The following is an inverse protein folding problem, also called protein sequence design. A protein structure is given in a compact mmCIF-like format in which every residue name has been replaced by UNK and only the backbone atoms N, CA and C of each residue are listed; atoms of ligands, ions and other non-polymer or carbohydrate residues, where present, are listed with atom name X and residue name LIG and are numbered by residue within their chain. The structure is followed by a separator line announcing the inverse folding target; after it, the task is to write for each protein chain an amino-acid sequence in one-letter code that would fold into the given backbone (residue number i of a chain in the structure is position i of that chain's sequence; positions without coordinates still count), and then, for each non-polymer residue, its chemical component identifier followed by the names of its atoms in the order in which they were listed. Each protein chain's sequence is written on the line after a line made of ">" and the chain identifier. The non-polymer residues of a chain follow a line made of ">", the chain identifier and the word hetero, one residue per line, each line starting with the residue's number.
data_IF_700215921920
#
_entry.id   IF_700215921920
#
_cell.length_a   1.000
_cell.length_b   1.000
_cell.length_c   1.000
_cell.angle_alpha   90.00
_cell.angle_beta   90.00
_cell.angle_gamma   90.00
#
_symmetry.space_group_name_H-M   'P 1'
#
loop_
_entity.id
_entity.type
_entity.pdbx_description
1 polymer ?
#
# COMPACT_ATOMS: atom_id res chain seq x y z
N UNK A 1 83.42 -36.51 50.44
CA UNK A 1 82.48 -35.32 49.17
C UNK A 1 81.84 -36.36 48.62
N UNK A 2 80.66 -35.57 48.79
CA UNK A 2 79.08 -36.73 47.88
C UNK A 2 78.74 -35.91 46.82
N UNK A 3 78.95 -36.10 44.95
CA UNK A 3 77.90 -35.49 44.06
C UNK A 3 76.49 -36.22 44.19
N UNK A 4 75.83 -34.72 44.49
CA UNK A 4 74.39 -34.99 44.33
C UNK A 4 74.17 -34.91 42.71
N UNK A 5 73.51 -35.98 42.00
CA UNK A 5 73.03 -35.59 40.74
C UNK A 5 71.73 -35.17 40.55
N UNK A 6 70.85 -34.02 40.42
CA UNK A 6 69.82 -33.24 40.09
C UNK A 6 69.56 -33.66 38.70
N UNK A 7 68.18 -35.12 38.76
CA UNK A 7 67.71 -35.36 37.78
C UNK A 7 66.61 -34.07 36.93
N UNK A 8 67.04 -33.20 36.46
CA UNK A 8 65.64 -32.44 36.10
C UNK A 8 64.96 -33.28 34.81
N UNK A 9 63.49 -33.80 35.40
CA UNK A 9 62.54 -34.19 34.55
C UNK A 9 61.72 -33.38 33.74
N UNK A 10 61.84 -32.97 32.66
CA UNK A 10 60.85 -32.17 31.77
C UNK A 10 59.63 -33.11 31.26
N UNK A 11 58.71 -32.19 31.79
CA UNK A 11 57.01 -32.27 31.67
C UNK A 11 56.81 -31.79 30.62
N UNK A 12 56.77 -32.80 29.15
CA UNK A 12 55.86 -31.79 28.41
C UNK A 12 54.48 -31.70 28.39
N UNK A 13 53.47 -30.74 28.37
CA UNK A 13 52.51 -30.36 28.41
C UNK A 13 51.99 -30.66 26.83
N UNK A 14 51.05 -31.45 26.47
CA UNK A 14 50.27 -31.77 25.13
C UNK A 14 49.54 -30.48 25.39
N UNK A 15 49.82 -29.55 24.14
CA UNK A 15 48.97 -28.14 23.81
C UNK A 15 47.64 -28.58 23.29
N UNK A 16 46.57 -28.54 24.08
CA UNK A 16 45.40 -28.36 23.60
C UNK A 16 45.32 -27.75 22.35
N UNK A 17 44.82 -27.90 21.01
CA UNK A 17 44.34 -27.02 20.29
C UNK A 17 43.13 -26.92 20.40
N UNK A 18 42.73 -25.58 20.97
CA UNK A 18 41.14 -25.08 20.86
C UNK A 18 41.31 -24.74 19.45
N UNK A 19 40.23 -25.20 18.91
CA UNK A 19 40.28 -25.41 17.75
C UNK A 19 38.68 -24.06 17.08
N UNK A 20 38.60 -22.80 17.15
CA UNK A 20 38.17 -21.90 17.07
C UNK A 20 36.82 -22.52 15.50
N UNK A 21 35.81 -22.79 16.29
CA UNK A 21 34.64 -22.98 16.07
C UNK A 21 34.69 -21.72 14.85
N UNK A 22 34.40 -21.92 13.63
CA UNK A 22 33.66 -21.27 12.80
C UNK A 22 32.23 -20.91 13.48
N UNK A 23 32.24 -19.87 13.52
CA UNK A 23 30.67 -19.16 12.89
C UNK A 23 30.25 -19.27 11.64
N UNK A 24 29.50 -20.16 11.62
CA UNK A 24 28.69 -20.24 10.41
C UNK A 24 27.94 -19.04 10.69
N UNK A 25 28.05 -18.56 9.74
CA UNK A 25 27.44 -16.79 9.24
C UNK A 25 26.47 -17.70 8.62
N UNK A 26 25.20 -17.97 8.91
CA UNK A 26 23.78 -18.23 8.40
C UNK A 26 24.04 -16.65 7.44
N UNK A 27 24.02 -16.28 6.35
CA UNK A 27 23.80 -15.49 5.43
C UNK A 27 22.21 -15.90 5.69
N UNK A 28 21.04 -15.77 6.56
CA UNK A 28 19.77 -15.73 5.98
C UNK A 28 19.69 -14.93 5.03
N UNK A 29 19.29 -15.82 3.69
CA UNK A 29 19.05 -15.15 2.80
C UNK A 29 17.62 -14.55 3.44
N UNK A 30 17.41 -13.26 2.66
CA UNK A 30 16.01 -12.49 2.63
C UNK A 30 14.84 -13.33 2.41
N UNK A 31 13.64 -13.74 2.47
CA UNK A 31 12.83 -13.47 2.50
C UNK A 31 12.12 -13.02 1.13
N UNK A 32 11.96 -13.43 0.06
CA UNK A 32 11.49 -12.32 -1.38
C UNK A 32 9.78 -12.97 -1.44
N UNK A 33 9.65 -11.39 -1.27
CA UNK A 33 8.55 -10.92 -1.34
C UNK A 33 7.24 -10.38 -2.76
N UNK A 34 6.95 -10.65 -3.56
CA UNK A 34 6.33 -10.10 -4.77
C UNK A 34 5.21 -9.48 -4.27
N UNK A 35 4.59 -8.09 -4.22
CA UNK A 35 3.68 -7.77 -4.33
C UNK A 35 2.87 -6.65 -5.31
N UNK A 36 1.85 -6.68 -5.63
CA UNK A 36 1.19 -7.07 -6.98
C UNK A 36 1.24 -5.40 -7.33
N UNK A 37 1.16 -4.03 -6.11
CA UNK A 37 1.12 -3.24 -6.08
C UNK A 37 1.77 -2.05 -4.89
N UNK A 38 1.40 -1.23 -4.86
CA UNK A 38 2.34 0.20 -4.27
C UNK A 38 1.89 -0.40 -2.47
N UNK A 39 0.63 -0.29 -2.12
CA UNK A 39 0.43 -0.43 -1.06
C UNK A 39 0.49 -1.58 -0.40
N UNK A 40 0.56 -2.84 -0.92
CA UNK A 40 0.82 -3.93 -0.80
C UNK A 40 2.54 -4.11 -0.21
N UNK A 41 3.15 -3.86 -0.99
CA UNK A 41 4.51 -3.48 -1.26
C UNK A 41 4.92 -2.80 0.28
N UNK A 42 4.21 -1.57 0.18
CA UNK A 42 4.48 -0.65 1.82
C UNK A 42 4.47 -1.64 3.08
N UNK A 43 3.14 -2.38 3.09
CA UNK A 43 2.66 -3.15 4.08
C UNK A 43 3.69 -4.43 4.04
N UNK A 44 4.48 -4.79 3.74
CA UNK A 44 5.25 -5.72 3.73
C UNK A 44 6.67 -5.29 4.01
N UNK A 45 7.31 -4.39 3.39
CA UNK A 45 8.44 -3.63 4.06
C UNK A 45 7.96 -3.31 5.50
N UNK A 46 7.51 -2.20 5.37
CA UNK A 46 7.05 -2.13 7.06
C UNK A 46 7.11 -3.38 8.30
N UNK A 47 6.29 -4.47 7.65
CA UNK A 47 5.98 -5.54 8.58
C UNK A 47 7.42 -6.59 8.26
N UNK A 48 7.82 -6.82 7.87
CA UNK A 48 8.86 -7.86 6.97
C UNK A 48 10.38 -6.65 7.52
N UNK A 49 10.68 -5.59 7.28
CA UNK A 49 11.46 -5.06 7.62
C UNK A 49 13.45 -5.41 7.11
N UNK A 50 14.37 -5.80 7.59
CA UNK A 50 15.45 -6.27 6.81
C UNK A 50 15.30 -7.62 6.36
N UNK A 51 14.64 -8.55 7.11
CA UNK A 51 14.06 -9.76 7.03
C UNK A 51 13.52 -10.30 5.38
N UNK A 52 13.39 -9.40 5.16
CA UNK A 52 12.18 -9.48 3.30
C UNK A 52 12.98 -8.28 2.55
N UNK A 53 12.74 -9.22 1.34
CA UNK A 53 13.20 -7.96 -0.05
C UNK A 53 11.44 -8.02 -0.93
N UNK A 54 11.36 -6.72 -0.62
CA UNK A 54 9.96 -6.96 -1.31
C UNK A 54 10.35 -6.38 -3.09
N UNK A 55 9.65 -6.94 -3.97
CA UNK A 55 9.27 -6.39 -5.28
C UNK A 55 8.32 -5.85 -5.58
N UNK A 56 7.75 -4.91 -5.79
CA UNK A 56 6.63 -4.06 -6.24
C UNK A 56 6.43 -4.40 -7.69
N UNK A 57 5.63 -5.28 -8.51
CA UNK A 57 5.72 -5.44 -10.02
C UNK A 57 4.95 -4.20 -10.44
N UNK A 58 4.32 -3.75 -10.10
CA UNK A 58 3.39 -2.09 -10.61
C UNK A 58 4.51 -1.11 -10.73
N UNK A 59 5.19 -0.80 -11.68
CA UNK A 59 6.30 0.30 -12.12
C UNK A 59 5.80 1.73 -11.33
N UNK A 60 7.29 2.45 -10.96
CA UNK A 60 6.62 3.72 -10.48
C UNK A 60 6.22 4.46 -11.01
N UNK A 61 4.98 5.23 -10.87
CA UNK A 61 3.93 6.32 -11.91
C UNK A 61 3.39 5.72 -13.35
N UNK A 62 3.32 4.11 -12.82
CA UNK A 62 2.15 3.04 -13.76
C UNK A 62 1.39 3.45 -13.07
N UNK A 63 -0.11 3.16 -13.56
CA UNK A 63 -1.49 2.30 -13.01
C UNK A 63 -1.81 1.24 -13.10
N UNK A 64 -2.08 1.06 -11.67
CA UNK A 64 -2.01 -0.39 -11.51
C UNK A 64 -3.34 -1.57 -12.03
N UNK A 65 -4.49 -0.92 -12.41
CA UNK A 65 -5.58 -1.49 -12.87
C UNK A 65 -5.29 -2.19 -14.44
N UNK A 66 -4.34 -1.10 -15.23
CA UNK A 66 -3.89 -1.66 -16.48
C UNK A 66 -2.43 -2.21 -16.68
N UNK A 67 -2.01 -2.99 -15.46
CA UNK A 67 -0.83 -3.59 -15.61
C UNK A 67 -0.94 -4.50 -16.25
N UNK A 68 0.29 -4.91 -17.49
CA UNK A 68 0.05 -5.57 -18.31
C UNK A 68 1.62 -6.23 -17.66
N UNK A 69 1.14 -7.81 -17.82
CA UNK A 69 2.34 -8.65 -17.04
C UNK A 69 3.82 -9.03 -18.28
N UNK A 70 4.57 -8.68 -17.47
CA UNK A 70 5.73 -9.12 -18.42
C UNK A 70 6.21 -10.67 -18.45
N UNK A 71 7.16 -11.53 -19.01
CA UNK A 71 7.99 -12.70 -18.72
C UNK A 71 8.81 -12.33 -17.89
N UNK A 72 9.35 -10.99 -17.51
CA UNK A 72 10.32 -10.84 -16.40
C UNK A 72 9.47 -11.15 -15.25
N UNK A 73 8.29 -10.82 -15.06
CA UNK A 73 7.06 -10.59 -13.51
C UNK A 73 6.86 -12.06 -13.45
N UNK A 74 6.69 -12.82 -14.82
CA UNK A 74 6.10 -13.95 -14.61
C UNK A 74 7.49 -14.79 -13.70
N UNK A 75 8.10 -14.91 -14.19
CA UNK A 75 9.65 -15.05 -13.41
C UNK A 75 10.00 -14.77 -12.10
N UNK A 76 9.85 -13.54 -11.42
CA UNK A 76 9.37 -13.33 -10.13
C UNK A 76 8.54 -13.47 -9.25
N UNK A 77 7.23 -14.02 -10.23
CA UNK A 77 6.22 -14.41 -9.13
C UNK A 77 6.46 -15.63 -8.74
N UNK A 78 7.23 -16.63 -9.60
CA UNK A 78 7.36 -18.10 -9.89
C UNK A 78 8.67 -17.84 -8.75
N UNK A 79 9.64 -17.72 -8.48
CA UNK A 79 10.77 -17.46 -7.72
C UNK A 79 10.37 -16.82 -6.38
N UNK A 80 9.37 -16.15 -6.65
CA UNK A 80 9.18 -15.53 -4.75
C UNK A 80 8.73 -16.73 -3.61
N UNK A 81 9.05 -16.18 -2.68
CA UNK A 81 8.92 -16.94 -1.47
C UNK A 81 7.20 -16.71 -0.57
N UNK A 82 6.87 -15.46 -1.33
CA UNK A 82 5.93 -15.43 -0.83
C UNK A 82 4.86 -14.18 -2.28
N UNK A 83 3.72 -14.19 -2.56
CA UNK A 83 3.21 -13.36 -3.73
C UNK A 83 2.35 -12.60 -2.98
N UNK A 84 2.05 -11.18 -2.86
CA UNK A 84 0.97 -10.58 -2.26
C UNK A 84 0.04 -9.88 -3.38
N UNK A 85 -1.33 -10.21 -3.48
CA UNK A 85 -2.34 -9.88 -4.38
C UNK A 85 -3.48 -9.16 -3.85
N UNK A 86 -4.03 -8.40 -4.58
CA UNK A 86 -5.23 -7.80 -3.39
C UNK A 86 -6.01 -8.85 -4.33
N UNK A 87 -6.19 -9.14 -5.48
CA UNK A 87 -7.54 -10.21 -5.37
C UNK A 87 -9.00 -9.78 -6.48
N UNK A 88 -9.71 -10.34 -6.40
CA UNK A 88 -11.02 -10.24 -6.84
C UNK A 88 -10.90 -9.65 -8.44
N UNK A 89 -10.16 -9.64 -8.82
CA UNK A 89 -10.42 -9.01 -10.37
C UNK A 89 -9.38 -7.56 -10.54
N UNK A 90 -8.39 -7.29 -9.31
CA UNK A 90 -8.30 -5.51 -9.29
C UNK A 90 -6.84 -6.23 -10.56
N UNK A 91 -5.91 -6.94 -10.92
CA UNK A 91 -5.38 -7.28 -11.54
C UNK A 91 -4.86 -8.15 -12.67
N UNK A 92 -5.98 -8.74 -13.11
CA UNK A 92 -6.27 -10.04 -13.80
C UNK A 92 -5.38 -10.78 -14.05
N UNK A 93 -4.32 -10.02 -14.50
CA UNK A 93 -3.21 -10.95 -15.68
C UNK A 93 -2.25 -10.90 -14.22
N UNK A 94 -2.07 -10.25 -13.38
CA UNK A 94 -1.19 -10.68 -12.27
C UNK A 94 -1.65 -12.08 -11.89
N UNK A 95 -2.94 -12.04 -11.51
CA UNK A 95 -3.63 -13.29 -10.60
C UNK A 95 -3.54 -14.57 -11.51
N UNK A 96 -3.90 -14.27 -12.83
CA UNK A 96 -3.55 -15.50 -13.38
C UNK A 96 -2.42 -15.85 -13.97
N UNK A 97 -1.07 -15.06 -13.95
CA UNK A 97 0.69 -15.44 -13.88
C UNK A 97 1.07 -16.13 -12.11
N UNK A 98 0.12 -15.37 -11.26
CA UNK A 98 0.29 -16.28 -10.14
C UNK A 98 -0.20 -17.49 -9.66
N UNK A 99 -1.17 -17.74 -10.29
CA UNK A 99 -2.05 -19.01 -9.95
C UNK A 99 -2.86 -18.56 -8.65
N UNK A 100 -2.68 -20.36 -8.15
CA UNK A 100 -3.34 -20.42 -6.91
C UNK A 100 -2.45 -21.67 -5.72
N UNK A 101 -1.32 -21.15 -5.68
CA UNK A 101 -0.04 -21.57 -5.16
C UNK A 101 -0.37 -21.13 -3.31
N UNK A 102 0.58 -22.15 -2.76
CA UNK A 102 0.43 -21.68 -1.03
C UNK A 102 0.81 -20.81 -0.52
N UNK A 103 1.78 -20.26 -1.55
CA UNK A 103 2.70 -18.53 -1.28
C UNK A 103 2.13 -17.77 -1.82
N UNK A 104 0.68 -17.83 -2.47
CA UNK A 104 -0.07 -16.68 -3.40
C UNK A 104 -1.12 -16.53 -1.79
N UNK A 105 -1.35 -15.16 -1.83
CA UNK A 105 -2.26 -14.82 -0.93
C UNK A 105 -3.04 -13.48 -1.27
N UNK A 106 -4.37 -13.82 -1.84
CA UNK A 106 -5.39 -12.47 -2.24
C UNK A 106 -5.95 -11.50 -1.00
N UNK A 107 -5.53 -10.81 -0.81
CA UNK A 107 -5.73 -9.76 0.90
C UNK A 107 -6.99 -9.21 0.62
N UNK A 108 -7.85 -9.44 -0.52
CA UNK A 108 -9.52 -8.96 -0.06
C UNK A 108 -10.14 -10.42 0.45
N UNK A 109 -9.32 -11.72 0.40
CA UNK A 109 -9.65 -12.76 1.12
C UNK A 109 -9.90 -12.94 2.42
N UNK A 110 -9.68 -11.96 3.10
CA UNK A 110 -9.32 -11.31 4.14
C UNK A 110 -10.20 -11.66 5.50
N UNK A 111 -10.88 -11.95 6.27
CA UNK A 111 -11.86 -12.13 6.74
C UNK A 111 -12.02 -10.49 7.36
N UNK A 112 -13.53 -10.15 7.81
CA UNK A 112 -14.13 -9.47 7.93
C UNK A 112 -13.55 -7.76 7.81
N UNK A 113 -13.40 -8.10 5.96
CA UNK A 113 -12.99 -6.99 5.60
C UNK A 113 -14.31 -5.87 5.33
N UNK A 114 -15.38 -6.44 5.28
CA UNK A 114 -16.55 -5.44 5.17
C UNK A 114 -16.67 -5.14 3.40
N UNK A 115 -16.63 -6.01 2.22
CA UNK A 115 -16.78 -5.57 1.55
C UNK A 115 -18.03 -4.99 0.70
N UNK A 116 -17.77 -4.05 0.13
CA UNK A 116 -18.68 -3.46 -0.64
C UNK A 116 -19.09 -4.74 -2.25
N UNK A 117 -20.75 -4.65 -2.11
CA UNK A 117 -21.23 -5.61 -3.29
C UNK A 117 -20.90 -5.44 -4.61
N UNK A 118 -20.73 -3.96 -4.71
CA UNK A 118 -20.30 -3.61 -6.02
C UNK A 118 -18.64 -3.88 -6.51
N UNK A 119 -18.25 -4.14 -6.01
CA UNK A 119 -16.60 -5.31 -6.15
C UNK A 119 -15.46 -4.21 -5.65
N UNK A 120 -15.69 -2.69 -5.19
CA UNK A 120 -14.65 -1.31 -5.32
C UNK A 120 -13.48 -2.35 -4.25
N UNK A 121 -12.08 -2.45 -4.86
CA UNK A 121 -11.28 -3.27 -4.11
C UNK A 121 -10.46 -1.84 -3.18
N UNK A 122 -10.84 -0.64 -3.46
CA UNK A 122 -10.25 0.15 -2.58
C UNK A 122 -9.88 0.49 -1.15
N UNK A 123 -9.58 -0.28 -0.44
CA UNK A 123 -10.24 -0.86 1.53
C UNK A 123 -8.69 -0.33 1.74
N UNK A 124 -7.91 -0.25 1.13
CA UNK A 124 -6.47 0.85 1.50
C UNK A 124 -7.01 1.99 1.72
N UNK A 125 -7.86 2.48 1.56
CA UNK A 125 -8.28 3.84 1.78
C UNK A 125 -8.92 4.38 2.87
N UNK A 126 -9.55 3.03 3.59
CA UNK A 126 -9.83 3.27 5.31
C UNK A 126 -8.70 2.50 5.81
N UNK A 127 -8.11 3.50 6.66
CA UNK A 127 -7.20 2.89 7.71
C UNK A 127 -7.08 1.55 8.90
N UNK A 128 -8.57 1.87 8.98
CA UNK A 128 -9.24 0.31 9.64
C UNK A 128 -9.12 -0.56 9.08
N UNK A 129 -9.70 -0.80 8.02
CA UNK A 129 -9.87 -1.86 6.72
C UNK A 129 -8.07 -2.20 6.53
N UNK A 130 -7.41 -1.12 5.96
CA UNK A 130 -6.35 -1.64 5.60
C UNK A 130 -5.17 -2.03 7.19
N UNK A 131 -5.70 -1.76 8.37
CA UNK A 131 -5.43 -2.72 9.25
C UNK A 131 -4.97 -3.98 9.32
N UNK A 132 -6.57 -4.53 8.96
CA UNK A 132 -6.79 -6.00 8.36
C UNK A 132 -5.83 -6.22 7.76
N UNK A 133 -5.36 -5.73 6.18
CA UNK A 133 -4.42 -6.44 5.51
C UNK A 133 -3.27 -6.55 6.04
N UNK A 134 -3.12 -5.46 7.01
CA UNK A 134 -1.79 -5.62 7.66
C UNK A 134 -1.50 -6.68 8.43
N UNK A 135 -2.24 -6.81 9.43
CA UNK A 135 -2.06 -7.88 10.42
C UNK A 135 -2.33 -9.39 9.67
N UNK A 136 -3.27 -9.27 8.46
CA UNK A 136 -2.56 -10.48 7.76
C UNK A 136 -1.42 -10.73 7.01
N UNK A 137 -0.85 -9.56 6.69
CA UNK A 137 0.63 -9.93 6.23
C UNK A 137 1.88 -9.99 7.10
N UNK A 138 1.05 -9.66 8.24
CA UNK A 138 1.80 -9.94 9.22
C UNK A 138 2.03 -11.48 9.87
N UNK A 139 0.54 -11.70 9.81
CA UNK A 139 0.38 -13.59 10.13
C UNK A 139 1.12 -14.35 9.20
N UNK A 140 1.31 -13.95 7.64
CA UNK A 140 1.56 -15.03 6.78
C UNK A 140 3.35 -14.55 6.97
N UNK A 141 4.23 -13.85 7.34
CA UNK A 141 5.43 -13.27 7.36
C UNK A 141 5.83 -13.47 8.85
N UNK A 142 4.85 -14.32 9.74
CA UNK A 142 5.12 -14.32 11.12
C UNK A 142 6.12 -13.44 11.66
N UNK A 143 5.49 -12.03 11.39
CA UNK A 143 6.24 -10.70 12.10
C UNK A 143 5.26 -9.75 13.50
N UNK A 144 4.59 -10.83 13.78
CA UNK A 144 3.47 -9.88 14.90
C UNK A 144 4.12 -8.31 15.51
N UNK A 145 5.35 -8.39 15.95
CA UNK A 145 5.59 -7.17 16.51
C UNK A 145 6.34 -5.84 15.79
N UNK A 146 6.43 -6.08 14.37
CA UNK A 146 6.69 -5.17 13.40
C UNK A 146 5.23 -4.59 12.93
N UNK A 147 4.36 -5.96 13.23
CA UNK A 147 2.85 -5.55 13.08
C UNK A 147 2.22 -4.36 13.90
N UNK A 148 2.52 -4.51 15.40
CA UNK A 148 1.77 -3.74 16.30
C UNK A 148 2.26 -1.99 16.14
N UNK A 149 3.31 -1.75 15.80
CA UNK A 149 4.00 -0.57 15.14
C UNK A 149 3.13 0.60 14.25
N UNK A 150 2.97 -0.73 12.76
CA UNK A 150 2.44 -0.19 11.76
C UNK A 150 0.75 0.04 12.22
N UNK A 151 0.24 -1.13 13.33
CA UNK A 151 -1.31 -0.57 13.47
C UNK A 151 -1.66 0.36 14.12
N UNK A 152 -0.54 1.17 14.87
CA UNK A 152 -0.56 2.32 15.93
C UNK A 152 -0.52 3.16 14.99
N UNK A 153 0.47 3.46 14.27
CA UNK A 153 0.55 4.33 13.58
C UNK A 153 -0.51 4.81 12.50
N UNK A 154 -1.94 3.79 12.14
CA UNK A 154 -2.69 3.50 11.50
C UNK A 154 -4.03 4.13 12.13
N UNK A 155 -3.66 3.78 13.72
CA UNK A 155 -5.05 4.07 14.20
C UNK A 155 -5.13 5.75 14.47
N UNK A 156 -3.66 5.99 14.69
CA UNK A 156 -3.23 7.50 14.79
C UNK A 156 -3.58 8.56 13.59
N UNK A 157 -3.35 7.78 12.00
CA UNK A 157 -3.95 8.11 11.37
C UNK A 157 -5.60 8.26 11.10
N UNK A 158 -6.23 7.37 11.55
CA UNK A 158 -7.93 7.49 11.35
C UNK A 158 -8.23 8.27 12.51
N UNK A 159 -7.71 8.68 13.51
CA UNK A 159 -7.86 9.48 14.86
C UNK A 159 -7.69 10.86 14.33
N UNK A 160 -6.59 11.28 13.16
CA UNK A 160 -6.07 12.66 12.59
C UNK A 160 -7.51 12.71 11.69
N UNK A 161 -7.70 11.77 10.71
CA UNK A 161 -8.84 11.67 9.67
C UNK A 161 -10.51 12.39 10.43
N UNK A 162 -10.85 11.50 11.50
CA UNK A 162 -11.69 11.82 12.32
C UNK A 162 -11.94 12.85 12.75
N UNK A 163 -11.07 13.74 13.51
CA UNK A 163 -10.87 15.21 14.14
C UNK A 163 -10.44 16.23 12.89
N UNK A 164 -9.94 15.77 12.01
CA UNK A 164 -10.05 16.44 10.68
C UNK A 164 -11.50 17.15 9.67
N UNK A 165 -12.03 16.13 9.96
CA UNK A 165 -13.44 16.06 9.12
C UNK A 165 -14.24 16.03 9.83
N UNK A 166 -14.38 16.14 11.13
CA UNK A 166 -15.38 15.99 12.42
C UNK A 166 -16.42 17.67 11.96
N UNK A 167 -15.90 18.81 12.35
CA UNK A 167 -16.64 19.78 11.56
C UNK A 167 -16.46 20.42 10.25
N UNK A 168 -17.49 19.82 8.80
CA UNK A 168 -17.08 20.63 7.67
C UNK A 168 -18.34 21.20 7.25
N UNK A 169 -18.31 22.24 6.81
CA UNK A 169 -19.29 22.62 6.38
C UNK A 169 -19.53 21.69 4.93
N UNK A 170 -19.32 20.97 4.62
CA UNK A 170 -19.64 20.43 3.00
C UNK A 170 -19.39 18.93 3.66
N UNK A 171 -20.05 17.98 2.80
CA UNK A 171 -19.75 16.19 2.80
C UNK A 171 -19.39 15.61 1.35
N UNK A 172 -19.80 16.73 0.29
CA UNK A 172 -20.07 15.76 -0.93
C UNK A 172 -18.48 15.67 -1.39
N UNK A 173 -17.92 14.99 -1.97
CA UNK A 173 -16.15 15.40 -2.59
C UNK A 173 -16.76 14.58 -4.13
N UNK A 174 -16.56 15.14 -4.82
CA UNK A 174 -16.05 14.72 -6.62
C UNK A 174 -14.47 14.31 -6.73
N UNK A 175 -14.92 12.76 -7.52
CA UNK A 175 -13.38 12.24 -7.35
C UNK A 175 -13.57 12.20 -9.17
N UNK A 176 -12.34 11.81 -9.63
CA UNK A 176 -12.05 11.49 -10.87
C UNK A 176 -12.75 9.77 -11.01
N UNK A 177 -12.25 8.99 -10.53
CA UNK A 177 -12.94 7.82 -10.32
C UNK A 177 -13.28 7.17 -8.90
N UNK A 178 -13.76 6.24 -9.03
CA UNK A 178 -14.91 6.06 -7.67
C UNK A 178 -13.84 4.93 -6.60
N UNK A 179 -12.94 5.40 -6.56
CA UNK A 179 -11.53 4.88 -5.42
C UNK A 179 -11.92 5.00 -3.54
N UNK A 180 -12.82 6.45 -3.62
CA UNK A 180 -12.67 6.60 -2.08
C UNK A 180 -13.99 6.29 -1.38
N UNK A 181 -14.91 5.16 -2.41
CA UNK A 181 -15.99 5.33 -1.16
C UNK A 181 -15.75 4.26 0.24
N UNK A 182 -15.19 3.44 1.02
CA UNK A 182 -14.50 3.14 2.23
C UNK A 182 -14.35 4.03 2.68
N UNK A 183 -13.26 5.09 2.11
CA UNK A 183 -12.96 6.80 2.90
C UNK A 183 -14.28 7.52 3.05
N UNK A 184 -15.27 7.48 2.25
CA UNK A 184 -16.09 8.55 2.48
C UNK A 184 -17.50 7.95 3.75
N UNK A 185 -17.78 6.87 3.07
CA UNK A 185 -18.51 5.92 4.85
C UNK A 185 -17.89 5.79 5.88
N UNK A 186 -16.24 5.81 6.34
CA UNK A 186 -15.71 5.79 7.35
C UNK A 186 -15.99 6.65 7.95
N UNK A 187 -15.58 8.13 7.10
CA UNK A 187 -15.64 9.57 7.75
C UNK A 187 -17.17 10.29 7.42
N UNK A 188 -17.87 9.74 7.03
CA UNK A 188 -19.59 10.29 6.65
C UNK A 188 -19.80 11.47 5.50
N UNK A 189 -18.53 11.19 4.41
CA UNK A 189 -19.00 11.48 3.24
C UNK A 189 -19.52 11.33 2.28
N UNK A 190 -19.82 12.27 0.86
CA UNK A 190 -20.87 11.48 0.37
C UNK A 190 -19.35 11.36 -1.25
N UNK A 191 -19.11 10.19 -2.09
CA UNK A 191 -18.72 10.77 -3.05
C UNK A 191 -19.45 10.36 -4.09
N UNK A 192 -18.90 11.63 -5.02
CA UNK A 192 -19.77 11.65 -6.50
C UNK A 192 -18.43 11.36 -7.65
N UNK A 193 -18.39 9.88 -7.97
CA UNK A 193 -17.41 9.90 -8.61
C UNK A 193 -18.14 10.43 -10.96
N UNK A 194 -16.56 10.92 -11.25
CA UNK A 194 -17.01 11.41 -12.75
C UNK A 194 -16.63 9.65 -13.26
N UNK A 195 -15.78 8.91 -13.42
CA UNK A 195 -15.89 7.75 -14.10
C UNK A 195 -15.87 5.93 -13.02
N UNK A 196 -16.17 5.15 -13.02
CA UNK A 196 -17.00 4.47 -12.14
C UNK A 196 -14.84 3.99 -11.41
N UNK A 197 -15.47 2.43 -11.10
CA UNK A 197 -14.02 1.80 -10.58
C UNK A 197 -12.27 1.65 -11.27
N UNK A 198 -12.82 1.84 -12.55
CA UNK A 198 -11.54 1.89 -13.57
C UNK A 198 -11.58 3.03 -14.08
N UNK A 199 -10.17 3.95 -13.41
CA UNK A 199 -9.88 5.54 -14.22
C UNK A 199 -9.58 5.76 -15.36
N UNK A 200 -9.49 4.71 -15.70
CA UNK A 200 -9.06 4.93 -17.77
C UNK A 200 -10.31 4.70 -18.23
N UNK A 201 -11.28 4.13 -17.73
CA UNK A 201 -12.39 4.25 -18.13
C UNK A 201 -13.16 5.44 -18.58
N UNK A 202 -13.31 5.43 -20.31
CA UNK A 202 -13.55 7.10 -20.66
C UNK A 202 -15.26 6.83 -20.78
N UNK A 203 -16.36 7.73 -20.03
CA UNK A 203 -17.62 8.09 -19.48
C UNK A 203 -17.79 8.40 -21.32
N UNK A 204 -19.24 7.33 -21.36
CA UNK A 204 -19.96 8.52 -22.30
C UNK A 204 -20.21 10.36 -21.99
N UNK A 205 -20.45 10.94 -23.19
CA UNK A 205 -21.19 12.07 -23.25
C UNK A 205 -22.20 12.49 -22.68
N UNK A 206 -23.38 11.43 -22.55
CA UNK A 206 -24.30 11.74 -21.39
C UNK A 206 -23.83 11.54 -20.19
N UNK A 207 -23.35 10.04 -19.82
CA UNK A 207 -22.61 9.87 -18.28
C UNK A 207 -22.02 10.92 -17.66
N UNK A 208 -20.80 11.85 -18.67
CA UNK A 208 -20.46 13.30 -18.32
C UNK A 208 -21.21 14.51 -17.85
N UNK A 209 -22.40 14.55 -18.91
CA UNK A 209 -23.46 15.35 -18.65
C UNK A 209 -24.41 15.02 -17.23
N UNK A 210 -24.42 13.93 -16.69
CA UNK A 210 -25.30 13.88 -15.80
C UNK A 210 -24.41 13.88 -14.47
N UNK A 211 -22.97 13.56 -14.96
CA UNK A 211 -22.21 13.94 -13.31
C UNK A 211 -21.92 15.72 -13.55
N UNK A 212 -21.42 16.20 -14.43
CA UNK A 212 -22.11 17.93 -14.64
C UNK A 212 -23.18 18.19 -13.66
N UNK A 213 -24.32 17.89 -14.08
CA UNK A 213 -25.59 18.34 -13.69
C UNK A 213 -25.95 17.72 -11.87
N UNK A 214 -25.25 16.89 -11.66
CA UNK A 214 -25.17 16.39 -10.27
C UNK A 214 -24.36 17.28 -9.60
N UNK A 215 -22.99 17.75 -9.89
CA UNK A 215 -21.61 18.93 -9.52
C UNK A 215 -22.70 19.90 -9.32
N UNK A 216 -23.22 20.20 -10.04
CA UNK A 216 -24.14 22.07 -10.00
C UNK A 216 -25.52 21.75 -8.86
N UNK A 217 -25.64 20.53 -9.12
CA UNK A 217 -26.94 20.77 -8.00
C UNK A 217 -26.30 20.37 -6.73
N UNK A 218 -24.78 19.60 -6.17
CA UNK A 218 -24.20 19.61 -5.05
C UNK A 218 -23.81 21.33 -4.71
N UNK A 219 -23.08 20.73 -3.09
CA UNK A 219 -22.25 22.11 -2.48
C UNK A 219 -20.59 21.86 -2.59
N UNK A 220 -20.23 21.38 -4.08
CA UNK A 220 -18.90 20.69 -3.94
C UNK A 220 -18.23 22.23 -4.70
N UNK A 221 -17.21 22.24 -3.95
CA UNK A 221 -16.08 23.50 -4.76
C UNK A 221 -14.86 22.90 -5.33
N UNK A 222 -14.71 21.71 -5.43
CA UNK A 222 -13.44 21.24 -5.67
C UNK A 222 -13.87 19.62 -6.57
N UNK A 223 -13.08 19.62 -7.67
CA UNK A 223 -13.23 18.47 -8.43
C UNK A 223 -11.88 17.82 -7.98
N UNK A 224 -12.04 16.26 -7.85
CA UNK A 224 -10.68 15.99 -7.27
C UNK A 224 -9.73 14.96 -8.60
N UNK A 225 -8.49 15.26 -8.56
CA UNK A 225 -8.31 14.24 -9.92
C UNK A 225 -6.59 13.19 -9.21
N UNK A 226 -6.46 12.36 -10.02
CA UNK A 226 -5.42 11.98 -9.19
C UNK A 226 -3.71 11.94 -10.40
N UNK A 227 -2.82 11.58 -10.02
CA UNK A 227 -1.57 11.82 -10.39
C UNK A 227 -1.09 11.24 -11.20
N UNK A 228 -1.54 9.61 -11.62
CA UNK A 228 -1.16 8.66 -12.40
C UNK A 228 -2.03 8.68 -13.19
N UNK A 229 -3.41 9.41 -13.44
CA UNK A 229 -4.10 9.73 -14.71
C UNK A 229 -4.17 10.86 -15.05
N UNK A 230 -4.48 11.21 -16.20
CA UNK A 230 -5.08 12.15 -16.93
C UNK A 230 -6.07 12.85 -15.88
N UNK A 231 -5.84 14.65 -15.97
CA UNK A 231 -6.38 15.34 -14.98
C UNK A 231 -7.97 16.31 -16.08
N UNK A 232 -7.99 15.76 -17.40
CA UNK A 232 -8.43 16.13 -18.47
C UNK A 232 -10.29 16.15 -18.18
N UNK A 233 -10.97 14.68 -17.13
CA UNK A 233 -12.02 14.86 -16.80
C UNK A 233 -12.49 15.61 -16.35
N UNK A 234 -11.42 15.76 -15.15
CA UNK A 234 -11.67 16.57 -13.93
C UNK A 234 -11.77 17.55 -14.42
N UNK A 235 -10.82 18.43 -14.83
CA UNK A 235 -11.16 19.94 -15.40
C UNK A 235 -11.97 20.15 -16.43
N UNK A 236 -12.32 19.37 -17.14
CA UNK A 236 -13.78 19.73 -17.68
C UNK A 236 -14.97 19.66 -17.03
N UNK A 237 -15.41 18.68 -15.76
CA UNK A 237 -16.18 18.84 -15.22
C UNK A 237 -15.98 20.04 -14.14
N UNK A 238 -14.82 20.64 -14.02
CA UNK A 238 -14.63 21.85 -13.00
C UNK A 238 -14.87 22.98 -14.03
N UNK A 239 -14.76 23.52 -15.38
CA UNK A 239 -15.05 24.12 -16.25
C UNK A 239 -16.02 24.58 -16.51
N UNK A 240 -17.08 23.15 -16.42
CA UNK A 240 -18.61 23.38 -16.99
C UNK A 240 -19.31 23.58 -15.23
N UNK A 241 -18.61 23.41 -14.34
CA UNK A 241 -19.53 23.74 -12.75
C UNK A 241 -18.90 25.38 -12.24
N UNK A 242 -17.73 25.34 -12.93
CA UNK A 242 -17.69 26.53 -11.99
C UNK A 242 -16.48 26.61 -10.89
N UNK A 243 -16.22 24.85 -10.84
CA UNK A 243 -15.85 24.57 -9.37
C UNK A 243 -13.92 24.72 -9.77
N UNK A 244 -13.23 24.61 -8.44
CA UNK A 244 -11.91 24.64 -8.67
C UNK A 244 -11.25 22.06 -8.62
N UNK A 245 -10.19 22.16 -9.35
CA UNK A 245 -9.38 21.42 -9.47
C UNK A 245 -8.22 21.04 -8.02
N UNK A 246 -8.10 19.93 -7.62
CA UNK A 246 -7.44 19.77 -6.67
C UNK A 246 -6.93 18.58 -6.68
N UNK A 247 -5.20 17.74 -6.00
CA UNK A 247 -5.24 16.76 -6.18
C UNK A 247 -5.85 15.66 -4.91
N UNK A 248 -6.60 14.80 -5.14
CA UNK A 248 -6.95 13.37 -4.14
C UNK A 248 -6.41 12.61 -4.09
N UNK A 249 -5.67 11.41 -3.99
CA UNK A 249 -4.57 10.42 -4.75
C UNK A 249 -5.09 9.32 -3.93
N UNK A 250 -5.44 8.35 -4.48
CA UNK A 250 -6.25 6.74 -4.20
C UNK A 250 -4.49 5.99 -3.39
N UNK A 251 -3.84 6.39 -4.23
CA UNK A 251 -2.12 5.89 -3.49
C UNK A 251 -1.99 4.58 -4.05
N UNK A 252 -2.32 4.50 -5.15
CA UNK A 252 -1.93 3.29 -5.95
C UNK A 252 -0.59 3.21 -6.38
N UNK A 253 0.12 4.27 -6.59
CA UNK A 253 1.40 3.95 -6.95
C UNK A 253 2.09 5.33 -6.09
N UNK A 254 3.90 5.14 -6.44
CA UNK A 254 4.40 6.39 -6.20
C UNK A 254 5.20 7.21 -7.68
N UNK A 255 4.70 8.10 -8.07
CA UNK A 255 6.27 8.41 -9.05
C UNK A 255 7.75 8.18 -8.49
N UNK A 256 8.95 8.56 -9.05
CA UNK A 256 9.91 8.09 -9.12
C UNK A 256 10.65 9.31 -8.39
N UNK A 257 10.03 10.44 -8.83
CA UNK A 257 10.10 11.71 -8.14
C UNK A 257 10.15 11.57 -6.68
N UNK A 258 8.26 11.04 -6.05
CA UNK A 258 7.99 11.30 -4.76
C UNK A 258 8.60 10.14 -4.12
N UNK A 259 8.81 8.98 -4.36
CA UNK A 259 9.88 8.07 -3.59
C UNK A 259 11.06 8.38 -3.20
N UNK A 260 11.56 9.76 -4.40
CA UNK A 260 13.13 10.19 -4.40
C UNK A 260 13.11 11.11 -3.07
N UNK A 261 11.80 11.88 -3.14
CA UNK A 261 11.28 12.55 -1.86
C UNK A 261 11.29 11.93 -0.56
N UNK A 262 11.20 10.29 -0.52
CA UNK A 262 10.88 9.75 1.00
C UNK A 262 9.13 9.56 1.46
N UNK A 263 8.47 10.24 -0.08
CA UNK A 263 6.74 10.06 0.13
C UNK A 263 6.60 8.65 0.42
N UNK A 264 5.63 8.84 1.31
CA UNK A 264 5.54 7.27 1.53
C UNK A 264 3.38 7.41 1.89
N UNK A 265 3.06 5.72 2.21
CA UNK A 265 1.47 6.15 2.29
C UNK A 265 0.84 6.80 3.55
N UNK A 266 1.57 7.28 4.47
CA UNK A 266 1.27 8.03 5.44
C UNK A 266 0.98 9.14 5.16
N UNK A 267 2.31 9.75 4.21
CA UNK A 267 2.58 11.34 3.58
C UNK A 267 1.62 11.53 2.38
N UNK A 268 1.02 10.50 1.87
CA UNK A 268 0.34 10.63 1.40
C UNK A 268 -1.23 10.91 1.58
N UNK A 269 -1.76 9.89 2.54
CA UNK A 269 -2.98 9.95 3.30
C UNK A 269 -3.21 11.56 3.59
N UNK A 270 -1.95 11.97 4.51
CA UNK A 270 -2.18 13.04 5.49
C UNK A 270 -2.20 14.25 4.34
N UNK A 271 -1.62 14.00 2.93
CA UNK A 271 -1.80 15.32 2.00
C UNK A 271 -3.39 15.18 1.86
N UNK A 272 -4.02 13.57 1.09
CA UNK A 272 -5.20 14.25 1.08
C UNK A 272 -6.42 14.87 2.16
N UNK A 273 -5.83 14.01 3.58
CA UNK A 273 -6.59 15.06 4.54
C UNK A 273 -6.60 16.38 4.77
N UNK A 274 -5.37 16.82 3.96
CA UNK A 274 -5.23 18.72 3.90
C UNK A 274 -6.09 19.26 3.11
N UNK A 275 -6.03 18.01 1.34
CA UNK A 275 -7.23 18.60 0.52
C UNK A 275 -8.18 18.38 0.67
N UNK A 276 -8.63 17.91 1.27
CA UNK A 276 -10.33 17.29 1.66
C UNK A 276 -10.31 18.11 2.39
N UNK A 277 -9.89 18.82 3.81
CA UNK A 277 -10.37 19.78 4.60
C UNK A 277 -10.42 20.95 4.44
N UNK A 278 -9.49 21.49 3.31
CA UNK A 278 -10.05 22.76 2.27
C UNK A 278 -11.14 22.85 1.81
N UNK A 279 -11.54 21.65 0.50
CA UNK A 279 -12.84 21.43 -0.15
C UNK A 279 -13.76 21.49 0.59
N UNK A 280 -14.04 20.54 1.53
CA UNK A 280 -15.42 20.17 2.42
C UNK A 280 -15.25 22.04 3.84
N UNK A 281 -14.38 23.01 3.68
CA UNK A 281 -14.35 23.75 4.42
C UNK A 281 -13.96 23.38 5.86
N UNK A 282 -13.27 22.46 6.41
CA UNK A 282 -13.88 22.04 7.62
C UNK A 282 -12.50 23.19 8.69
N UNK A 283 -13.30 23.02 9.96
CA UNK A 283 -12.57 23.94 11.07
C UNK A 283 -11.56 23.54 11.48
#
# INVERSE_FOLDING_TARGET
>A
MKFILILILALTVPGLAVGCGGSDGHSSTRETVVASFYPLAFAAEQVGGEAVSVENLTPPGAEPHDLEVSPSDVSEIKSADLVLLLGHGFQPQLEDAAGSGADVVALLDTPALDLHPDGDPHVWLDPIRYMKIVDRIGVVLRRAAAVSRLLARLRKLDNDYRRGLADCARRDIVTSHEAFAYLAERYGLNQIAVTGLNPEAEPTPQALQQTVDVVRASDATIVYFERLVSPRLAETVARETGTKTAVLDPIEGLTDTERKQGANYFTLMRANLRALQAGLGCR
#
